data_IF_197580905235
#
_entry.id   IF_197580905235
#
_cell.length_a   1.000
_cell.length_b   1.000
_cell.length_c   1.000
_cell.angle_alpha   90.00
_cell.angle_beta   90.00
_cell.angle_gamma   90.00
#
_symmetry.space_group_name_H-M   'P 1'
#
loop_
_entity.id
_entity.type
_entity.pdbx_description
1 polymer ?
#
# COMPACT_ATOMS: atom_id res chain seq x y z
N UNK A 1 14.59 -10.20 -2.83
CA UNK A 1 14.32 -9.67 -1.41
C UNK A 1 12.95 -8.94 -1.20
N UNK A 2 12.71 -7.94 -1.50
CA UNK A 2 11.50 -6.84 -0.97
C UNK A 2 10.16 -7.71 -0.80
N UNK A 3 9.90 -8.45 -1.64
CA UNK A 3 8.95 -9.14 -1.42
C UNK A 3 8.82 -9.97 -0.17
N UNK A 4 9.28 -10.63 -0.16
CA UNK A 4 9.95 -11.48 1.51
C UNK A 4 9.62 -10.95 2.42
N UNK A 5 10.11 -9.26 2.45
CA UNK A 5 9.33 -8.31 3.75
C UNK A 5 8.27 -7.83 3.65
N UNK A 6 8.10 -7.34 2.54
CA UNK A 6 6.54 -7.06 2.12
C UNK A 6 5.13 -8.16 2.49
N UNK A 7 5.34 -9.39 2.10
CA UNK A 7 4.86 -10.53 2.68
C UNK A 7 4.85 -10.69 3.56
N UNK A 8 5.85 -10.45 4.42
CA UNK A 8 5.94 -11.43 6.24
C UNK A 8 6.95 -12.62 5.48
N UNK A 9 7.48 -13.06 4.88
CA UNK A 9 8.04 -14.29 4.26
C UNK A 9 9.28 -14.20 5.42
N UNK A 10 9.62 -12.87 6.21
CA UNK A 10 10.66 -12.28 6.60
C UNK A 10 10.11 -11.96 8.05
N UNK A 11 9.68 -12.54 9.35
CA UNK A 11 8.46 -11.79 10.37
C UNK A 11 9.56 -10.44 10.96
N UNK A 12 8.54 -10.03 11.27
CA UNK A 12 8.06 -8.53 11.98
C UNK A 12 9.78 -8.91 13.19
N UNK A 13 10.20 -7.93 13.50
CA UNK A 13 11.45 -8.09 14.57
C UNK A 13 12.59 -9.13 14.26
N UNK A 14 12.64 -9.79 13.37
CA UNK A 14 13.40 -10.85 12.99
C UNK A 14 14.97 -9.90 12.37
N UNK A 15 15.56 -10.68 12.82
CA UNK A 15 17.32 -10.32 12.48
C UNK A 15 17.38 -11.13 10.52
N UNK A 16 17.90 -10.11 9.70
CA UNK A 16 18.34 -10.67 8.39
C UNK A 16 19.24 -11.13 8.63
N UNK A 17 18.91 -12.83 8.23
CA UNK A 17 19.84 -13.65 7.63
C UNK A 17 20.58 -13.58 6.49
N UNK A 18 21.82 -12.78 6.36
CA UNK A 18 22.85 -12.51 5.44
C UNK A 18 23.10 -14.03 5.03
N UNK A 19 23.70 -14.52 5.45
CA UNK A 19 24.69 -16.19 5.05
C UNK A 19 23.16 -17.03 3.89
N UNK A 20 21.75 -17.11 4.77
CA UNK A 20 21.27 -17.90 4.52
C UNK A 20 20.28 -17.24 3.27
N UNK A 21 20.20 -15.89 3.03
CA UNK A 21 20.30 -15.08 1.88
C UNK A 21 20.88 -15.26 0.57
N UNK A 22 22.00 -15.70 0.75
CA UNK A 22 23.00 -15.20 0.00
C UNK A 22 23.07 -16.93 -0.55
N UNK A 23 22.86 -17.78 -0.05
CA UNK A 23 22.82 -19.14 -0.45
C UNK A 23 21.54 -19.28 -0.91
N UNK A 24 20.05 -19.03 -0.74
CA UNK A 24 18.97 -19.23 -1.19
C UNK A 24 18.92 -18.68 -2.82
N UNK A 25 19.86 -17.21 -2.41
CA UNK A 25 19.28 -16.84 -3.87
C UNK A 25 20.44 -17.21 -4.88
N UNK A 26 21.63 -17.44 -4.33
CA UNK A 26 22.93 -18.15 -5.48
C UNK A 26 23.86 -16.78 -6.07
N UNK A 27 23.82 -15.89 -4.58
CA UNK A 27 24.23 -14.36 -4.53
C UNK A 27 25.60 -14.29 -3.74
N UNK A 28 26.66 -13.83 -3.90
CA UNK A 28 27.92 -12.99 -2.72
C UNK A 28 27.18 -12.51 -1.95
N UNK A 29 27.71 -11.78 -0.75
CA UNK A 29 27.44 -10.79 0.09
C UNK A 29 27.31 -9.13 -0.40
N UNK A 30 27.64 -9.09 -0.92
CA UNK A 30 28.11 -7.49 -1.87
C UNK A 30 26.88 -7.02 -2.51
N UNK A 31 26.39 -7.63 -3.59
CA UNK A 31 24.72 -7.44 -4.24
C UNK A 31 23.74 -7.84 -2.86
N UNK A 32 24.03 -8.61 -2.09
CA UNK A 32 23.11 -8.64 -0.95
C UNK A 32 22.77 -7.33 -0.28
N UNK A 33 24.27 -6.73 0.04
CA UNK A 33 23.95 -5.46 0.65
C UNK A 33 24.02 -4.30 0.10
N UNK A 34 24.19 -4.32 -1.11
CA UNK A 34 23.41 -2.98 -1.89
C UNK A 34 21.95 -3.29 -2.21
N UNK A 35 21.41 -4.15 -2.08
CA UNK A 35 19.92 -4.82 -1.71
C UNK A 35 19.20 -4.40 -0.48
N UNK A 36 20.10 -4.84 0.65
CA UNK A 36 19.68 -4.42 1.80
C UNK A 36 19.81 -2.81 2.18
N UNK A 37 21.11 -1.83 1.63
CA UNK A 37 20.59 -0.61 1.71
C UNK A 37 19.51 0.56 0.90
N UNK A 38 19.22 -0.41 -0.16
CA UNK A 38 17.63 -0.18 -0.80
C UNK A 38 16.70 -0.39 -0.25
N UNK A 39 16.41 -0.83 0.16
CA UNK A 39 15.32 -1.94 1.26
C UNK A 39 15.35 -0.75 2.84
N UNK A 40 16.71 -0.41 3.32
CA UNK A 40 16.57 0.72 4.01
C UNK A 40 16.26 2.12 3.74
N UNK A 41 16.37 3.03 2.46
CA UNK A 41 16.23 3.95 2.02
C UNK A 41 14.96 3.74 1.93
N UNK A 42 14.04 2.51 1.47
CA UNK A 42 12.43 2.58 1.23
C UNK A 42 12.08 2.24 2.64
N UNK A 43 12.98 1.88 3.44
CA UNK A 43 12.00 2.76 5.07
C UNK A 43 11.36 0.61 5.41
N UNK A 44 12.08 -0.27 4.82
CA UNK A 44 11.23 -1.58 4.72
C UNK A 44 12.00 -2.37 5.78
N UNK A 45 13.46 -2.18 6.06
CA UNK A 45 14.23 -2.71 7.04
C UNK A 45 15.08 -1.74 7.73
N UNK A 46 15.22 -2.19 8.89
CA UNK A 46 16.43 -1.41 9.79
C UNK A 46 18.06 -1.57 9.47
N UNK A 47 18.54 -1.00 9.11
CA UNK A 47 20.27 -1.37 9.42
C UNK A 47 21.13 -0.38 10.15
N UNK A 48 20.87 -0.87 11.81
CA UNK A 48 21.68 0.06 12.81
C UNK A 48 23.23 -0.48 12.43
N UNK A 49 23.92 0.73 12.51
CA UNK A 49 25.37 0.16 12.82
C UNK A 49 26.02 -0.42 13.18
N UNK A 50 26.77 -2.43 12.90
CA UNK A 50 27.21 -3.04 13.75
C UNK A 50 26.13 -3.72 14.45
N UNK A 51 25.21 -3.80 14.08
CA UNK A 51 23.58 -4.85 14.59
C UNK A 51 23.17 -5.41 13.43
N UNK A 52 23.27 -5.19 12.26
CA UNK A 52 22.98 -6.06 11.13
C UNK A 52 21.30 -5.73 11.03
N UNK A 53 21.09 -6.04 9.75
CA UNK A 53 19.83 -5.71 8.84
C UNK A 53 18.53 -6.50 10.21
N UNK A 54 17.47 -5.73 10.46
CA UNK A 54 16.10 -6.69 10.71
C UNK A 54 15.26 -6.25 9.93
N UNK A 55 14.18 -6.59 10.21
CA UNK A 55 12.69 -5.83 9.75
C UNK A 55 11.84 -5.41 10.64
N UNK A 56 11.53 -3.86 10.94
CA UNK A 56 11.19 -3.21 12.09
C UNK A 56 9.84 -4.14 12.21
N UNK A 57 9.54 -3.94 13.54
CA UNK A 57 7.88 -4.24 13.98
C UNK A 57 6.59 -3.15 13.33
N UNK A 58 6.02 -3.24 13.17
CA UNK A 58 4.53 -2.57 12.69
C UNK A 58 3.97 -1.52 13.99
N UNK A 59 4.17 -0.47 13.85
CA UNK A 59 3.96 0.50 15.15
C UNK A 59 2.90 1.01 15.04
N UNK A 60 1.87 1.26 15.54
CA UNK A 60 0.37 1.99 14.81
C UNK A 60 0.73 3.44 14.37
N UNK A 61 1.23 4.29 15.77
CA UNK A 61 1.00 5.64 15.55
C UNK A 61 1.77 5.67 14.44
N UNK A 62 3.08 5.08 13.91
CA UNK A 62 3.59 5.76 12.63
C UNK A 62 3.33 5.29 11.40
N UNK A 63 2.13 4.40 11.27
CA UNK A 63 1.44 3.36 10.60
C UNK A 63 0.49 4.24 10.35
N UNK A 64 -0.41 5.00 10.86
CA UNK A 64 -1.22 6.07 10.85
C UNK A 64 -0.81 7.49 10.03
N UNK A 65 0.34 7.92 10.59
CA UNK A 65 1.55 8.70 9.99
C UNK A 65 1.31 8.72 8.76
N UNK A 66 1.85 7.48 8.23
CA UNK A 66 1.64 7.24 6.76
C UNK A 66 0.73 7.10 6.30
N UNK A 67 -0.14 6.98 6.50
CA UNK A 67 -1.70 6.35 6.13
C UNK A 67 -2.26 7.79 5.55
N UNK A 68 -1.82 8.68 7.01
CA UNK A 68 -2.10 10.16 6.56
C UNK A 68 -1.44 10.93 5.50
N UNK A 69 -0.25 10.38 5.16
CA UNK A 69 0.34 11.17 4.20
C UNK A 69 0.34 11.13 3.14
N UNK A 70 -0.20 9.39 2.82
CA UNK A 70 -0.83 8.99 1.71
C UNK A 70 -1.88 9.32 1.13
N UNK A 71 -3.17 9.31 2.20
CA UNK A 71 -4.05 10.10 1.71
C UNK A 71 -4.05 11.00 1.74
N UNK A 72 -3.35 12.18 1.73
CA UNK A 72 -3.17 13.74 1.28
C UNK A 72 -2.63 13.58 -0.15
N UNK A 73 -1.40 12.77 -0.02
CA UNK A 73 -0.91 12.37 -1.96
C UNK A 73 -2.01 11.93 -2.70
N UNK A 74 -2.60 10.73 -2.55
CA UNK A 74 -3.72 10.17 -2.88
C UNK A 74 -4.96 11.14 -3.50
N UNK A 75 -5.62 12.16 -2.35
CA UNK A 75 -6.70 12.88 -2.52
C UNK A 75 -6.06 13.81 -3.37
N UNK A 76 -5.10 14.48 -3.45
CA UNK A 76 -4.94 15.63 -4.58
C UNK A 76 -4.44 15.27 -6.08
N UNK A 77 -3.91 13.88 -5.85
CA UNK A 77 -3.73 13.13 -7.17
C UNK A 77 -4.95 12.84 -7.92
N UNK A 78 -6.23 12.73 -7.35
CA UNK A 78 -7.47 12.68 -7.39
C UNK A 78 -8.13 13.70 -7.84
N UNK A 79 -8.07 14.73 -7.22
CA UNK A 79 -8.81 15.90 -7.26
C UNK A 79 -8.20 16.48 -9.21
N UNK A 80 -7.09 16.04 -9.36
CA UNK A 80 -6.32 16.36 -10.39
C UNK A 80 -6.88 15.47 -11.41
N UNK A 81 -6.65 14.25 -11.36
CA UNK A 81 -7.31 13.58 -12.10
C UNK A 81 -8.74 13.74 -12.72
N UNK A 82 -9.63 13.84 -11.73
CA UNK A 82 -11.14 14.48 -12.12
C UNK A 82 -11.09 15.61 -13.24
N UNK A 83 -10.30 16.03 -13.44
CA UNK A 83 -10.14 17.05 -14.24
C UNK A 83 -10.16 17.09 -15.81
N UNK A 84 -9.43 16.16 -15.55
CA UNK A 84 -8.70 15.76 -16.76
C UNK A 84 -8.41 14.38 -17.56
N UNK A 85 -9.58 13.39 -16.56
CA UNK A 85 -9.53 12.06 -16.68
C UNK A 85 -9.69 11.47 -18.20
N UNK A 86 -9.51 10.81 -19.05
CA UNK A 86 -9.90 10.18 -19.90
C UNK A 86 -10.80 9.27 -20.10
N UNK A 87 -11.64 9.06 -21.14
CA UNK A 87 -12.46 8.12 -21.10
C UNK A 87 -11.69 6.65 -21.28
N UNK A 88 -10.36 6.65 -21.64
CA UNK A 88 -9.65 5.44 -21.57
C UNK A 88 -9.10 4.91 -20.25
N UNK A 89 -8.75 6.14 -19.15
CA UNK A 89 -8.38 5.83 -18.15
C UNK A 89 -9.36 5.40 -17.40
N UNK A 90 -10.74 6.23 -17.23
CA UNK A 90 -11.82 5.61 -16.77
C UNK A 90 -12.29 4.28 -16.97
N UNK A 91 -12.27 3.63 -18.30
CA UNK A 91 -12.75 2.17 -18.22
C UNK A 91 -11.51 1.20 -17.66
N UNK A 92 -10.25 1.90 -17.38
CA UNK A 92 -9.01 0.85 -17.11
C UNK A 92 -9.27 1.00 -15.54
N UNK A 93 -10.04 2.08 -14.45
CA UNK A 93 -10.12 2.28 -13.46
C UNK A 93 -11.28 1.15 -13.16
N UNK A 94 -12.66 1.12 -13.91
CA UNK A 94 -13.70 0.47 -14.12
C UNK A 94 -13.29 -0.60 -14.06
N UNK A 95 -12.33 -1.74 -14.75
CA UNK A 95 -12.18 -2.91 -15.09
C UNK A 95 -11.34 -2.97 -13.92
N UNK A 96 -10.67 -2.21 -13.40
CA UNK A 96 -9.55 -2.56 -11.63
C UNK A 96 -10.42 -2.51 -10.88
N UNK A 97 -11.43 -1.95 -10.57
CA UNK A 97 -12.76 -2.01 -9.84
C UNK A 97 -13.36 -3.58 -10.08
N UNK A 98 -13.75 -4.03 -11.38
CA UNK A 98 -13.89 -5.38 -11.52
C UNK A 98 -13.59 -6.68 -10.85
N UNK A 99 -12.16 -6.52 -11.22
CA UNK A 99 -11.26 -7.30 -10.30
C UNK A 99 -11.26 -7.11 -8.44
N UNK A 100 -11.46 -5.74 -8.60
CA UNK A 100 -11.38 -5.65 -6.51
C UNK A 100 -12.59 -6.70 -6.64
N UNK A 101 -13.92 -6.28 -7.02
CA UNK A 101 -15.19 -7.12 -6.92
C UNK A 101 -14.95 -8.81 -6.93
N UNK A 102 -14.69 -9.00 -8.06
CA UNK A 102 -14.97 -10.61 -8.09
C UNK A 102 -13.77 -11.00 -7.61
N UNK A 103 -12.59 -10.64 -6.91
CA UNK A 103 -11.45 -10.77 -5.45
C UNK A 103 -11.85 -11.27 -4.28
N UNK A 104 -13.00 -10.07 -4.07
CA UNK A 104 -13.58 -9.95 -2.95
C UNK A 104 -14.96 -11.13 -2.62
N UNK A 105 -15.94 -11.56 -3.67
CA UNK A 105 -16.56 -12.37 -3.88
C UNK A 105 -16.26 -13.77 -4.16
N UNK A 106 -14.65 -13.69 -4.85
CA UNK A 106 -14.21 -14.97 -4.31
C UNK A 106 -13.39 -15.50 -3.31
N UNK A 107 -13.60 -14.37 -2.01
CA UNK A 107 -12.78 -14.21 -1.16
C UNK A 107 -10.97 -14.66 -0.96
N UNK A 108 -10.59 -13.68 -2.02
CA UNK A 108 -9.40 -14.34 -2.77
C UNK A 108 -8.45 -12.86 -1.91
N UNK A 109 -7.99 -13.03 -1.03
CA UNK A 109 -7.27 -11.69 0.14
C UNK A 109 -6.27 -11.33 -0.93
N UNK A 110 -5.27 -12.32 -1.76
CA UNK A 110 -4.31 -11.74 -2.39
C UNK A 110 -4.26 -11.55 -3.81
N UNK A 111 -5.56 -11.84 -4.90
CA UNK A 111 -6.06 -10.61 -5.56
C UNK A 111 -6.64 -9.47 -5.52
N UNK A 112 -7.34 -9.95 -3.92
CA UNK A 112 -7.84 -7.96 -3.37
C UNK A 112 -7.57 -7.75 -3.45
N UNK A 113 -5.95 -7.39 -2.30
CA UNK A 113 -4.75 -6.73 -2.38
C UNK A 113 -4.14 -6.21 -3.00
N UNK A 114 -4.00 -7.24 -4.06
CA UNK A 114 -2.67 -6.41 -5.20
C UNK A 114 -3.79 -5.48 -6.23
N UNK A 115 -5.14 -5.83 -6.34
CA UNK A 115 -6.15 -4.80 -7.05
C UNK A 115 -6.72 -3.79 -6.78
N UNK A 116 -6.55 -3.55 -5.52
CA UNK A 116 -6.58 -2.46 -4.63
C UNK A 116 -5.76 -1.76 -4.76
N UNK A 117 -4.66 -2.31 -4.73
CA UNK A 117 -3.42 -2.16 -4.76
C UNK A 117 -2.93 -1.12 -6.05
N UNK A 118 -3.55 -1.70 -6.96
CA UNK A 118 -3.30 -1.02 -8.50
C UNK A 118 -4.41 0.25 -9.08
N UNK A 119 -5.82 -0.02 -8.59
CA UNK A 119 -6.62 0.70 -8.64
C UNK A 119 -6.22 2.65 -8.43
N UNK A 120 -5.31 2.22 -7.19
CA UNK A 120 -4.87 3.86 -6.20
C UNK A 120 -3.66 4.51 -7.10
N UNK A 121 -2.97 3.15 -7.52
CA UNK A 121 -1.63 3.85 -8.79
C UNK A 121 -2.88 3.80 -9.68
N UNK A 122 -3.11 3.48 -10.14
CA UNK A 122 -4.02 4.11 -12.10
C UNK A 122 -4.47 5.39 -11.20
N UNK A 123 -5.41 5.20 -10.10
CA UNK A 123 -5.81 7.15 -10.35
C UNK A 123 -4.83 8.28 -10.12
N UNK A 124 -3.69 7.75 -9.51
CA UNK A 124 -2.55 8.69 -9.09
C UNK A 124 -1.67 8.83 -10.51
N UNK A 125 -1.68 7.83 -11.49
CA UNK A 125 -0.93 8.22 -12.80
C UNK A 125 -1.45 9.17 -13.58
N UNK A 126 -3.33 8.93 -13.45
CA UNK A 126 -4.37 9.58 -13.94
C UNK A 126 -3.79 11.07 -13.93
N UNK A 127 -3.75 11.77 -12.54
CA UNK A 127 -3.26 12.93 -12.05
C UNK A 127 -1.92 13.65 -13.23
N UNK A 128 -1.15 12.79 -14.01
CA UNK A 128 -0.33 12.67 -15.18
C UNK A 128 0.86 13.80 -14.11
N UNK A 129 0.85 13.61 -12.77
CA UNK A 129 2.04 14.44 -11.71
C UNK A 129 3.01 13.58 -11.58
N UNK A 130 4.12 13.45 -12.33
CA UNK A 130 5.15 12.58 -11.94
C UNK A 130 5.69 12.53 -10.46
N UNK A 131 5.74 13.60 -10.27
CA UNK A 131 6.50 14.05 -8.64
C UNK A 131 5.21 13.68 -8.00
N UNK A 132 4.05 13.22 -7.59
CA UNK A 132 2.97 12.98 -6.49
C UNK A 132 3.27 11.60 -6.98
N UNK A 133 3.26 10.88 -8.33
CA UNK A 133 3.49 9.22 -8.34
C UNK A 133 5.18 9.11 -7.82
N UNK A 134 5.90 9.34 -7.93
CA UNK A 134 7.17 9.00 -7.03
C UNK A 134 7.10 9.10 -5.52
N UNK A 135 6.55 10.10 -5.28
CA UNK A 135 6.52 10.77 -3.73
C UNK A 135 5.16 9.12 -3.25
N UNK A 136 3.96 8.88 -3.99
CA UNK A 136 3.04 8.23 -3.62
C UNK A 136 3.73 6.49 -3.53
N UNK A 137 4.67 5.84 -4.75
CA UNK A 137 4.65 5.08 -4.78
C UNK A 137 6.26 4.42 -3.45
N UNK A 138 7.07 5.13 -3.29
CA UNK A 138 7.97 5.54 -1.97
C UNK A 138 7.31 5.48 -0.42
N UNK A 139 5.93 5.93 -0.39
CA UNK A 139 5.33 5.58 0.91
C UNK A 139 4.21 4.63 0.97
N UNK A 140 3.75 4.45 -0.59
CA UNK A 140 2.73 3.33 -0.68
C UNK A 140 3.70 2.02 -0.36
N UNK A 141 4.75 1.52 -0.55
CA UNK A 141 5.38 0.43 -0.17
C UNK A 141 5.37 -0.01 1.51
N UNK A 142 5.61 1.22 2.30
CA UNK A 142 5.54 0.95 3.68
C UNK A 142 4.12 0.57 4.06
N UNK A 143 3.04 1.12 3.65
CA UNK A 143 1.75 0.99 4.04
C UNK A 143 1.23 -0.18 3.13
N UNK A 144 1.73 -0.59 2.52
CA UNK A 144 1.56 -1.97 1.85
C UNK A 144 1.85 -3.12 2.52
N UNK A 145 3.07 -3.32 3.45
CA UNK A 145 3.57 -3.98 4.28
C UNK A 145 2.08 -4.13 5.50
N UNK A 146 1.93 -2.82 6.13
CA UNK A 146 0.98 -2.81 6.98
C UNK A 146 -0.20 -3.36 6.56
N UNK A 147 -0.97 -3.13 5.59
CA UNK A 147 -2.35 -3.49 5.06
C UNK A 147 -2.13 -4.84 4.78
N UNK A 148 -0.91 -5.65 4.09
CA UNK A 148 -0.65 -7.56 4.13
C UNK A 148 -0.78 -7.59 5.38
N UNK A 149 0.05 -7.20 6.32
CA UNK A 149 0.07 -8.05 7.91
C UNK A 149 -1.05 -7.80 8.38
N UNK A 150 -1.68 -6.80 8.67
CA UNK A 150 -3.36 -6.49 9.12
C UNK A 150 -4.09 -6.70 7.95
N UNK A 151 -4.66 -7.79 9.32
CA UNK A 151 -5.97 -8.81 8.83
C UNK A 151 -6.88 -7.57 8.56
N UNK A 152 -7.56 -7.60 7.37
CA UNK A 152 -8.21 -6.99 7.00
C UNK A 152 -9.78 -7.84 6.77
N UNK A 153 -10.96 -7.22 7.77
CA UNK A 153 -12.42 -7.76 8.35
C UNK A 153 -12.87 -7.92 6.71
N UNK A 154 -13.71 -8.91 6.49
CA UNK A 154 -14.43 -9.31 4.95
C UNK A 154 -15.59 -8.01 5.00
N UNK A 155 -16.18 -7.65 6.16
CA UNK A 155 -16.85 -6.24 6.27
C UNK A 155 -15.96 -5.04 5.54
N UNK A 156 -14.48 -4.54 6.25
CA UNK A 156 -14.15 -3.39 5.83
C UNK A 156 -13.71 -3.53 4.46
N UNK A 157 -13.46 -4.79 3.73
CA UNK A 157 -13.38 -5.40 1.90
C UNK A 157 -14.85 -4.50 1.21
N UNK A 158 -15.78 -5.21 1.96
CA UNK A 158 -17.19 -4.97 1.34
C UNK A 158 -17.82 -3.09 1.65
N UNK A 159 -16.85 -2.28 2.58
CA UNK A 159 -16.73 -1.07 2.25
C UNK A 159 -16.12 -0.36 1.17
N UNK A 160 -15.15 -1.07 1.37
CA UNK A 160 -13.87 -0.49 0.65
C UNK A 160 -14.09 -0.62 -0.83
N UNK A 161 -14.88 -2.13 -1.07
CA UNK A 161 -15.62 -1.73 -2.95
C UNK A 161 -16.50 -0.88 -3.12
N UNK A 162 -17.55 -0.84 -2.47
CA UNK A 162 -18.53 0.43 -2.22
C UNK A 162 -17.86 1.65 -2.30
N UNK A 163 -16.80 2.47 -1.61
CA UNK A 163 -16.13 3.40 -1.62
C UNK A 163 -16.05 3.53 -2.61
N UNK A 164 -15.24 2.73 -3.92
CA UNK A 164 -14.27 3.02 -4.68
C UNK A 164 -15.39 3.11 -6.10
N UNK A 165 -16.63 2.63 -6.25
CA UNK A 165 -17.56 3.10 -6.27
C UNK A 165 -17.79 4.30 -6.85
N UNK A 166 -18.05 5.24 -5.93
CA UNK A 166 -18.46 6.07 -5.57
C UNK A 166 -17.12 7.44 -5.85
N UNK A 167 -16.26 6.89 -5.86
CA UNK A 167 -15.02 7.50 -6.17
C UNK A 167 -14.75 7.56 -7.92
N UNK A 168 -15.38 6.84 -8.31
CA UNK A 168 -14.94 6.74 -9.77
C UNK A 168 -16.41 6.90 -10.42
N UNK A 169 -17.49 7.31 -10.03
CA UNK A 169 -18.52 7.89 -10.28
C UNK A 169 -18.28 9.51 -10.46
N UNK A 170 -17.78 9.93 -9.02
CA UNK A 170 -17.15 11.29 -8.81
C UNK A 170 -16.27 11.81 -9.83
N UNK A 171 -15.26 11.20 -10.14
CA UNK A 171 -14.38 11.18 -11.43
C UNK A 171 -14.61 11.26 -12.93
N UNK A 172 -15.83 9.96 -12.91
CA UNK A 172 -16.65 10.21 -14.14
C UNK A 172 -17.19 11.59 -14.43
N UNK A 173 -18.08 12.26 -13.25
CA UNK A 173 -18.73 13.72 -13.02
C UNK A 173 -17.57 14.39 -13.10
N UNK A 174 -16.55 14.36 -13.28
CA UNK A 174 -15.26 15.71 -13.05
C UNK A 174 -15.39 16.72 -11.93
N UNK A 175 -16.16 16.06 -10.78
CA UNK A 175 -15.84 16.34 -9.65
C UNK A 175 -14.81 16.70 -8.56
N UNK A 176 -14.21 17.13 -9.17
CA UNK A 176 -12.52 16.96 -8.76
C UNK A 176 -12.71 17.03 -6.75
N UNK A 177 -13.87 17.90 -6.19
CA UNK A 177 -13.82 18.38 -5.06
C UNK A 177 -14.22 16.80 -4.15
N UNK A 178 -15.11 16.26 -4.33
CA UNK A 178 -15.90 15.00 -4.29
C UNK A 178 -15.02 13.76 -4.07
N UNK A 179 -14.34 13.67 -5.36
CA UNK A 179 -13.72 12.69 -5.52
C UNK A 179 -12.39 12.56 -4.86
N UNK A 180 -11.97 13.62 -4.30
CA UNK A 180 -10.37 13.92 -3.44
C UNK A 180 -10.90 13.49 -2.01
N UNK A 181 -12.49 14.10 -1.66
CA UNK A 181 -12.57 13.88 -0.45
C UNK A 181 -13.03 12.18 -0.29
N UNK A 182 -13.75 12.04 -1.14
CA UNK A 182 -14.21 10.11 -0.94
C UNK A 182 -12.86 9.01 -0.79
N UNK A 183 -11.24 9.76 -2.09
CA UNK A 183 -10.45 9.19 -1.52
C UNK A 183 -9.95 8.91 -0.44
N UNK A 184 -10.03 10.80 0.06
CA UNK A 184 -9.01 10.71 1.34
C UNK A 184 -10.00 9.65 2.84
N UNK A 185 -11.52 10.00 2.74
CA UNK A 185 -12.26 9.39 3.95
C UNK A 185 -11.95 7.25 3.27
N UNK A 186 -11.99 7.07 2.04
CA UNK A 186 -11.46 5.81 2.16
C UNK A 186 -10.27 4.58 2.43
N UNK A 187 -9.21 5.82 2.30
CA UNK A 187 -7.79 5.86 2.80
C UNK A 187 -7.70 5.88 4.79
N UNK A 188 -8.47 6.84 4.88
CA UNK A 188 -8.55 6.89 6.37
C UNK A 188 -9.44 5.93 7.10
N UNK A 189 -10.55 5.54 6.44
CA UNK A 189 -11.16 4.04 7.14
C UNK A 189 -10.71 3.16 6.87
N UNK A 190 -9.60 2.62 5.74
CA UNK A 190 -8.84 1.58 5.39
C UNK A 190 -7.72 1.98 6.53
N UNK A 191 -6.92 2.64 7.00
CA UNK A 191 -6.19 3.09 7.68
C UNK A 191 -6.79 2.77 9.57
N UNK A 192 -7.81 3.46 9.69
CA UNK A 192 -8.47 2.92 11.53
C UNK A 192 -8.61 1.21 11.13
N UNK A 193 -8.57 0.76 9.97
CA UNK A 193 -9.20 -0.76 10.37
C UNK A 193 -7.59 -1.41 10.38
N UNK A 194 -6.50 -1.31 9.88
CA UNK A 194 -5.44 -1.48 10.14
C UNK A 194 -4.79 -1.33 11.34
N UNK A 195 -4.50 -0.04 12.14
CA UNK A 195 -4.11 0.63 13.12
C UNK A 195 -5.12 -0.54 14.27
N UNK A 196 -6.03 -0.87 14.68
CA UNK A 196 -6.77 -1.30 15.14
C UNK A 196 -6.45 -2.75 15.18
N UNK A 197 -6.01 -3.67 14.24
CA UNK A 197 -5.35 -4.66 14.39
C UNK A 197 -4.22 -4.82 14.48
N UNK A 198 -3.45 -3.50 14.43
CA UNK A 198 -1.69 -3.99 14.81
C UNK A 198 -2.05 -3.45 16.52
N UNK A 199 -2.94 -3.01 16.96
CA UNK A 199 -3.50 -2.67 18.44
C UNK A 199 -3.83 -3.61 18.98
N UNK A 200 -4.53 -4.60 18.50
CA UNK A 200 -4.80 -5.99 18.82
C UNK A 200 -3.69 -7.09 19.08
N UNK A 201 -2.79 -7.17 17.97
CA UNK A 201 -1.90 -7.85 17.93
C UNK A 201 -0.78 -7.64 18.98
N UNK A 202 -0.39 -6.12 19.20
CA UNK A 202 0.36 -5.96 20.42
C UNK A 202 -0.05 -6.47 21.59
N UNK A 203 -1.08 -6.34 21.97
CA UNK A 203 -1.86 -7.19 23.25
C UNK A 203 -1.76 -8.30 23.59
N UNK A 204 -1.43 -9.31 22.27
CA UNK A 204 -1.55 -10.63 22.24
C UNK A 204 -0.15 -11.43 22.10
N UNK A 205 0.78 -10.30 22.29
CA UNK A 205 2.52 -10.31 22.54
C UNK A 205 2.85 -10.44 23.85
#
# INVERSE_FOLDING_TARGET
MRLKVVTGGIPPGSRINEKMLCDEFGISRTPLREALKILHSEGLIDLPPNRGAHVPKLYAPRVLEQIEAISGIERHATEIAARKITPQELRRLRKLQDQIEAAFESKNAKKYLSSNDEIHRAIVQASGNAILADLHERLFVQVQRARTLGVSSPIRWAESVAEHVGILEALEERNAALAGELMRQHNMNSGKAIVACILELEKTQ
#
